data_IF_034215811423
#
_entry.id   IF_034215811423
#
_cell.length_a   1.000
_cell.length_b   1.000
_cell.length_c   1.000
_cell.angle_alpha   90.00
_cell.angle_beta   90.00
_cell.angle_gamma   90.00
#
_symmetry.space_group_name_H-M   'P 1'
#
loop_
_entity.id
_entity.type
_entity.pdbx_description
1 polymer ?
#
# COMPACT_ATOMS: atom_id res chain seq x y z
N UNK A 1 25.20 -40.52 35.79
CA UNK A 1 25.47 -40.97 34.36
C UNK A 1 23.93 -40.64 34.09
N UNK A 2 23.23 -39.66 33.06
CA UNK A 2 22.17 -39.97 32.48
C UNK A 2 22.03 -38.93 31.09
N UNK A 3 21.85 -39.41 30.21
CA UNK A 3 21.92 -39.63 28.91
C UNK A 3 20.41 -38.42 28.67
N UNK A 4 21.02 -37.55 28.09
CA UNK A 4 20.20 -36.52 27.42
C UNK A 4 19.72 -37.05 25.78
N UNK A 5 18.82 -37.72 25.69
CA UNK A 5 18.05 -37.79 24.27
C UNK A 5 18.02 -36.23 23.50
N UNK A 6 18.55 -36.54 22.76
CA UNK A 6 18.46 -35.03 21.24
C UNK A 6 17.03 -35.14 20.79
N UNK A 7 16.09 -34.28 20.48
CA UNK A 7 15.26 -34.46 19.36
C UNK A 7 16.10 -34.10 18.15
N UNK A 8 14.92 -34.90 17.26
CA UNK A 8 15.17 -35.02 16.22
C UNK A 8 14.88 -33.45 15.62
N UNK A 9 15.88 -33.31 14.36
CA UNK A 9 16.18 -31.99 14.00
C UNK A 9 15.36 -32.57 12.43
N UNK A 10 13.98 -31.57 12.71
CA UNK A 10 13.51 -31.68 10.63
C UNK A 10 14.70 -31.18 9.99
N UNK A 11 15.23 -32.17 9.41
CA UNK A 11 16.44 -31.92 7.76
C UNK A 11 14.82 -30.97 6.53
N UNK A 12 15.76 -29.71 6.21
CA UNK A 12 14.87 -29.43 4.96
C UNK A 12 15.75 -30.02 3.96
N UNK A 13 14.75 -30.73 2.96
CA UNK A 13 15.80 -31.18 1.46
C UNK A 13 16.18 -30.16 0.89
N UNK A 14 17.24 -30.37 0.44
CA UNK A 14 17.86 -29.55 -0.83
C UNK A 14 17.00 -29.42 -2.01
N UNK A 15 16.67 -28.38 -2.01
CA UNK A 15 15.77 -27.84 -3.26
C UNK A 15 17.00 -27.88 -4.62
N UNK A 16 16.38 -28.13 -6.03
CA UNK A 16 17.53 -27.99 -6.90
C UNK A 16 17.78 -26.12 -7.24
N UNK A 17 18.87 -26.12 -7.56
CA UNK A 17 19.21 -24.48 -8.27
C UNK A 17 18.70 -24.19 -8.94
N UNK A 18 18.25 -23.19 -9.05
CA UNK A 18 17.60 -22.53 -10.01
C UNK A 18 18.08 -22.50 -11.63
N UNK A 19 17.97 -22.92 -12.45
CA UNK A 19 18.33 -22.56 -14.10
C UNK A 19 18.15 -21.01 -14.29
N UNK A 20 19.11 -20.08 -14.67
CA UNK A 20 19.76 -18.47 -15.12
C UNK A 20 18.14 -18.09 -15.63
N UNK A 21 17.55 -17.12 -15.35
CA UNK A 21 16.57 -16.17 -15.71
C UNK A 21 16.48 -15.95 -17.11
N UNK A 22 15.49 -16.08 -18.11
CA UNK A 22 15.80 -15.77 -19.20
C UNK A 22 15.41 -13.79 -19.03
N UNK A 23 16.22 -13.42 -20.24
CA UNK A 23 16.72 -11.81 -20.61
C UNK A 23 15.32 -11.27 -21.01
N UNK A 24 13.86 -11.33 -20.75
CA UNK A 24 13.14 -10.58 -20.90
C UNK A 24 12.15 -10.74 -19.97
N UNK A 25 12.22 -9.31 -18.84
CA UNK A 25 10.83 -9.75 -17.61
C UNK A 25 9.63 -9.03 -18.46
N UNK A 26 8.79 -9.88 -18.32
CA UNK A 26 7.08 -9.36 -18.30
C UNK A 26 6.48 -9.32 -16.64
N UNK A 27 5.94 -7.89 -16.53
CA UNK A 27 5.80 -7.74 -15.28
C UNK A 27 4.01 -7.75 -15.18
N UNK A 28 3.38 -7.93 -14.56
CA UNK A 28 2.26 -8.38 -14.22
C UNK A 28 1.54 -7.46 -12.75
N UNK A 29 0.75 -6.14 -13.02
CA UNK A 29 -0.23 -5.89 -11.58
C UNK A 29 -1.68 -6.11 -11.50
N UNK A 30 -1.84 -6.95 -10.09
CA UNK A 30 -2.75 -6.88 -9.75
C UNK A 30 -3.53 -5.23 -8.86
N UNK A 31 -5.13 -5.23 -9.26
CA UNK A 31 -5.21 -4.26 -8.69
C UNK A 31 -6.99 -4.52 -8.26
N UNK A 32 -7.42 -4.48 -6.98
CA UNK A 32 -9.20 -4.82 -6.92
C UNK A 32 -9.72 -3.53 -6.08
N UNK A 33 -10.09 -2.62 -6.65
CA UNK A 33 -10.96 -1.67 -5.94
C UNK A 33 -12.44 -1.74 -5.63
N UNK A 34 -12.87 -2.27 -4.40
CA UNK A 34 -14.51 -2.56 -4.52
C UNK A 34 -14.83 -1.71 -3.52
N UNK A 35 -15.37 -0.66 -4.08
CA UNK A 35 -16.06 0.46 -3.37
C UNK A 35 -17.65 0.27 -3.10
N UNK A 36 -18.11 -0.01 -1.62
CA UNK A 36 -19.85 0.30 -1.95
C UNK A 36 -19.91 1.89 -0.81
N UNK A 37 -20.76 2.51 -1.28
CA UNK A 37 -21.08 3.35 -0.83
C UNK A 37 -21.63 3.07 1.18
N UNK A 38 -21.81 3.61 2.06
CA UNK A 38 -22.11 3.62 3.38
C UNK A 38 -23.53 3.80 3.19
N UNK A 39 -24.37 3.15 3.17
CA UNK A 39 -25.92 3.43 3.50
C UNK A 39 -26.36 3.67 5.11
N UNK A 40 -26.86 4.67 5.47
CA UNK A 40 -26.80 5.06 6.28
C UNK A 40 -27.32 3.87 7.52
N UNK A 41 -27.36 3.17 8.14
CA UNK A 41 -27.85 2.10 8.84
C UNK A 41 -28.17 2.76 10.24
N UNK A 42 -29.09 2.92 10.85
CA UNK A 42 -29.71 3.31 12.05
C UNK A 42 -30.18 1.85 12.40
N UNK A 43 -29.67 1.38 13.63
CA UNK A 43 -30.05 -0.26 14.22
C UNK A 43 -31.59 -0.04 14.68
N UNK A 44 -32.52 -0.59 13.95
CA UNK A 44 -33.40 -0.67 14.32
C UNK A 44 -33.50 -2.29 14.45
N UNK A 45 -34.12 -2.40 15.81
CA UNK A 45 -33.94 -3.91 16.81
C UNK A 45 -36.00 -4.39 15.94
N UNK A 46 -35.68 -5.70 15.21
CA UNK A 46 -37.03 -6.22 14.83
C UNK A 46 -37.31 -7.49 15.60
N UNK A 47 -38.50 -7.66 15.84
CA UNK A 47 -39.35 -8.70 16.66
C UNK A 47 -39.45 -9.69 15.60
N UNK A 48 -39.07 -10.69 15.68
CA UNK A 48 -39.54 -12.26 14.74
C UNK A 48 -40.86 -12.78 14.73
N UNK A 49 -41.10 -13.05 13.63
CA UNK A 49 -41.91 -13.36 12.78
C UNK A 49 -42.52 -12.90 11.45
N UNK A 50 -42.57 -13.49 10.53
CA UNK A 50 -43.35 -13.96 9.10
C UNK A 50 -42.43 -13.84 8.12
N UNK A 51 -42.33 -14.46 7.18
CA UNK A 51 -41.96 -15.02 5.74
C UNK A 51 -43.56 -14.79 4.70
N UNK A 52 -42.96 -14.23 4.16
CA UNK A 52 -43.76 -14.25 2.78
C UNK A 52 -43.02 -13.94 1.37
N UNK A 53 -43.27 -15.62 0.96
CA UNK A 53 -42.99 -15.56 -0.24
C UNK A 53 -43.25 -14.37 -1.63
N UNK A 54 -42.17 -14.16 -1.94
CA UNK A 54 -42.41 -13.72 -3.75
C UNK A 54 -41.60 -13.11 -4.32
N UNK A 55 -41.34 -13.79 -5.32
CA UNK A 55 -40.88 -13.18 -6.58
C UNK A 55 -41.06 -11.95 -6.99
N UNK A 56 -40.29 -10.96 -7.02
CA UNK A 56 -39.65 -9.83 -7.36
C UNK A 56 -38.88 -9.58 -8.55
N UNK A 57 -38.62 -9.15 -9.56
CA UNK A 57 -37.62 -8.97 -10.27
C UNK A 57 -36.59 -8.19 -10.11
N UNK A 58 -35.23 -8.68 -9.91
CA UNK A 58 -33.74 -8.07 -10.05
C UNK A 58 -34.03 -6.98 -11.11
N UNK A 59 -33.83 -5.55 -10.57
CA UNK A 59 -33.59 -4.18 -11.17
C UNK A 59 -32.21 -4.46 -11.55
N UNK A 60 -31.26 -3.67 -12.90
CA UNK A 60 -30.06 -3.87 -12.75
C UNK A 60 -29.70 -2.96 -11.67
N UNK A 61 -28.20 -3.49 -10.94
CA UNK A 61 -27.64 -2.59 -10.25
C UNK A 61 -26.98 -1.89 -10.97
N UNK A 62 -27.17 -0.33 -11.13
CA UNK A 62 -26.45 0.71 -11.30
C UNK A 62 -24.97 0.63 -10.94
N UNK A 63 -23.85 0.51 -11.42
CA UNK A 63 -22.56 0.78 -11.31
C UNK A 63 -22.37 2.07 -10.48
N UNK A 64 -22.48 2.49 -8.97
CA UNK A 64 -21.91 3.71 -8.58
C UNK A 64 -20.67 3.41 -8.89
N UNK A 65 -19.83 4.46 -9.50
CA UNK A 65 -18.74 5.17 -9.17
C UNK A 65 -19.01 5.77 -8.34
N UNK A 66 -17.36 5.49 -7.30
CA UNK A 66 -16.63 6.22 -6.24
C UNK A 66 -15.68 5.98 -6.42
N UNK A 67 -14.45 6.07 -7.32
CA UNK A 67 -13.24 5.69 -7.24
C UNK A 67 -12.65 6.85 -5.99
N UNK A 68 -12.15 6.55 -4.74
CA UNK A 68 -11.60 7.67 -4.21
C UNK A 68 -10.10 7.73 -4.67
N UNK A 69 -9.67 8.87 -4.60
CA UNK A 69 -8.65 9.43 -5.43
C UNK A 69 -7.46 8.52 -4.74
N UNK A 70 -7.41 8.06 -3.71
CA UNK A 70 -6.30 7.78 -2.79
C UNK A 70 -6.00 6.34 -3.58
N UNK A 71 -6.77 5.52 -4.18
CA UNK A 71 -6.43 4.13 -4.78
C UNK A 71 -5.38 4.30 -5.96
N UNK A 72 -5.74 5.09 -6.42
CA UNK A 72 -4.88 5.18 -7.67
C UNK A 72 -3.12 6.22 -7.79
N UNK A 73 -3.02 6.41 -6.24
CA UNK A 73 -1.81 7.22 -5.81
C UNK A 73 -0.73 6.42 -6.02
N UNK A 74 -0.44 5.47 -5.63
CA UNK A 74 0.62 4.62 -6.02
C UNK A 74 1.07 3.74 -7.27
N UNK A 75 -0.31 3.36 -7.84
CA UNK A 75 -0.39 2.49 -8.94
C UNK A 75 -0.11 3.24 -10.54
N UNK A 76 -0.88 4.46 -10.48
CA UNK A 76 -0.51 5.40 -11.89
C UNK A 76 1.42 5.66 -12.13
N UNK A 77 1.43 6.32 -10.89
CA UNK A 77 3.66 6.43 -10.89
C UNK A 77 3.93 5.50 -11.24
N UNK A 78 4.13 3.80 -10.45
CA UNK A 78 4.26 2.56 -10.58
C UNK A 78 4.30 2.58 -12.52
N UNK A 79 2.62 2.60 -12.53
CA UNK A 79 2.93 1.83 -14.30
C UNK A 79 3.69 2.72 -15.00
N UNK A 80 3.75 3.87 -15.08
CA UNK A 80 4.66 5.14 -15.81
C UNK A 80 6.11 4.82 -15.30
N UNK A 81 6.68 4.29 -14.05
CA UNK A 81 8.25 4.46 -13.68
C UNK A 81 8.58 2.92 -14.34
N UNK A 82 7.77 2.06 -14.37
CA UNK A 82 8.27 0.69 -14.71
C UNK A 82 7.91 0.30 -16.20
N UNK A 83 6.76 1.16 -16.86
CA UNK A 83 7.27 1.23 -18.18
C UNK A 83 8.18 2.20 -18.67
N UNK A 84 8.73 3.05 -18.34
CA UNK A 84 9.76 3.87 -18.54
C UNK A 84 10.81 2.67 -18.51
N UNK A 85 11.15 2.02 -17.61
CA UNK A 85 12.17 0.91 -16.94
C UNK A 85 12.06 -0.08 -17.54
N UNK A 86 11.43 -0.87 -18.01
CA UNK A 86 11.00 -2.29 -18.87
C UNK A 86 10.66 -2.41 -20.17
N UNK A 87 9.95 -0.83 -20.41
CA UNK A 87 9.00 -1.30 -21.82
C UNK A 87 7.94 -1.28 -21.48
N UNK A 88 7.06 -0.24 -22.39
CA UNK A 88 5.98 0.02 -22.23
C UNK A 88 5.25 -1.73 -22.81
N UNK A 89 5.77 -2.69 -23.49
CA UNK A 89 4.60 -3.44 -23.76
C UNK A 89 5.08 -4.52 -22.35
N UNK A 90 6.12 -4.64 -21.88
CA UNK A 90 6.55 -5.42 -20.89
C UNK A 90 5.99 -5.13 -19.43
N UNK A 91 5.08 -4.53 -19.62
CA UNK A 91 4.44 -3.80 -18.18
C UNK A 91 3.01 -4.12 -18.12
N UNK A 92 2.39 -5.03 -18.20
CA UNK A 92 0.52 -5.25 -18.12
C UNK A 92 0.13 -4.61 -16.87
N UNK A 93 -0.99 -4.03 -16.38
CA UNK A 93 -1.31 -3.81 -15.39
C UNK A 93 -3.03 -4.13 -15.44
N UNK A 94 -3.74 -4.41 -14.74
CA UNK A 94 -4.55 -5.53 -14.39
C UNK A 94 -5.91 -4.81 -13.01
N UNK A 95 -7.16 -4.91 -13.51
CA UNK A 95 -7.96 -4.24 -12.30
C UNK A 95 -9.28 -4.54 -13.03
N UNK A 96 -9.98 -4.85 -11.86
CA UNK A 96 -11.30 -4.96 -12.33
C UNK A 96 -12.17 -3.61 -13.09
N UNK A 97 -11.26 -2.56 -13.36
CA UNK A 97 -12.01 -1.18 -13.58
C UNK A 97 -10.78 -0.90 -14.39
N UNK A 98 -11.48 0.10 -15.65
CA UNK A 98 -10.44 0.84 -16.32
C UNK A 98 -9.93 1.63 -15.66
N UNK A 99 -8.06 1.86 -15.59
CA UNK A 99 -7.53 3.01 -14.99
C UNK A 99 -8.02 4.71 -15.92
N UNK A 100 -7.48 5.66 -15.42
CA UNK A 100 -7.63 7.04 -16.77
C UNK A 100 -7.17 6.11 -17.75
N UNK A 101 -7.51 7.25 -18.79
CA UNK A 101 -7.09 7.11 -20.39
C UNK A 101 -5.60 7.26 -20.67
N UNK A 102 -5.08 8.14 -19.75
CA UNK A 102 -3.64 8.22 -20.04
C UNK A 102 -2.67 7.44 -19.79
N UNK A 103 -3.01 6.50 -18.77
CA UNK A 103 -2.87 5.30 -18.41
C UNK A 103 -3.57 4.09 -19.11
N UNK A 104 -4.33 3.93 -19.19
CA UNK A 104 -4.66 2.88 -20.39
C UNK A 104 -4.23 2.58 -21.56
N UNK A 105 -4.29 4.10 -22.55
CA UNK A 105 -3.66 4.07 -23.81
C UNK A 105 -2.19 4.12 -24.06
N UNK A 106 -1.24 4.10 -21.94
CA UNK A 106 -0.29 3.73 -22.52
C UNK A 106 0.33 2.45 -22.15
N UNK A 107 0.12 1.72 -21.98
CA UNK A 107 0.19 0.10 -22.16
C UNK A 107 -0.63 -1.03 -22.57
N UNK A 108 -0.43 -2.40 -22.27
CA UNK A 108 -1.37 -3.45 -22.08
C UNK A 108 -1.84 -3.04 -20.75
N UNK A 109 -2.90 -3.26 -21.04
CA UNK A 109 -4.14 -3.63 -19.99
C UNK A 109 -5.14 -4.54 -19.80
N UNK A 110 -5.02 -5.45 -18.76
CA UNK A 110 -6.63 -6.95 -18.37
C UNK A 110 -7.55 -6.55 -17.70
N UNK A 111 -8.15 -6.61 -18.06
CA UNK A 111 -9.44 -7.38 -16.65
C UNK A 111 -9.32 -8.36 -16.13
N UNK A 112 -9.12 -8.23 -14.75
CA UNK A 112 -9.18 -9.44 -14.02
C UNK A 112 -9.93 -8.78 -12.32
N UNK A 113 -10.30 -10.06 -11.73
CA UNK A 113 -10.62 -9.77 -10.50
C UNK A 113 -9.67 -10.96 -9.57
N UNK A 114 -9.26 -10.39 -8.83
CA UNK A 114 -8.20 -11.11 -7.44
C UNK A 114 -8.74 -11.93 -7.07
N UNK A 115 -10.12 -12.01 -7.52
CA UNK A 115 -10.77 -13.29 -6.65
C UNK A 115 -11.07 -14.64 -7.61
N UNK A 116 -10.69 -13.94 -9.08
CA UNK A 116 -10.68 -15.16 -10.37
C UNK A 116 -9.34 -15.92 -10.39
N UNK A 117 -9.08 -17.13 -9.86
CA UNK A 117 -7.72 -17.72 -9.83
C UNK A 117 -7.69 -18.43 -10.95
N UNK A 118 -8.46 -18.87 -11.65
CA UNK A 118 -8.24 -19.33 -13.21
C UNK A 118 -7.93 -18.28 -13.97
N UNK A 119 -8.54 -17.00 -13.90
CA UNK A 119 -8.33 -15.57 -15.32
C UNK A 119 -6.93 -15.68 -14.94
N UNK A 120 -6.93 -15.03 -13.40
CA UNK A 120 -5.55 -15.06 -12.67
C UNK A 120 -4.02 -15.81 -14.01
N UNK A 121 -3.90 -16.70 -13.53
CA UNK A 121 -3.29 -17.84 -13.98
C UNK A 121 -3.16 -17.73 -15.30
N UNK A 122 -4.37 -17.72 -16.06
CA UNK A 122 -4.52 -17.79 -17.58
C UNK A 122 -3.36 -16.56 -18.35
N UNK A 123 -3.98 -15.31 -17.20
CA UNK A 123 -2.94 -14.10 -17.70
C UNK A 123 -1.49 -14.85 -17.31
N UNK A 124 -1.22 -15.30 -16.28
CA UNK A 124 0.39 -15.12 -15.93
C UNK A 124 1.19 -15.95 -17.05
N UNK A 125 0.25 -17.34 -17.04
CA UNK A 125 0.75 -18.68 -18.24
C UNK A 125 1.07 -17.33 -19.85
N UNK A 126 -0.44 -17.37 -20.41
CA UNK A 126 -0.09 -16.35 -21.29
C UNK A 126 0.50 -15.17 -22.20
N UNK A 127 0.62 -14.43 -20.83
CA UNK A 127 1.71 -13.34 -20.99
C UNK A 127 3.05 -13.66 -20.17
N UNK A 128 3.64 -15.04 -20.07
CA UNK A 128 4.96 -15.41 -19.71
C UNK A 128 5.22 -14.41 -18.63
N UNK A 129 4.50 -14.14 -17.56
CA UNK A 129 5.31 -13.23 -16.54
C UNK A 129 6.32 -14.04 -15.45
N UNK A 130 7.16 -12.96 -14.80
CA UNK A 130 7.86 -13.21 -14.79
C UNK A 130 8.12 -12.45 -13.13
N UNK A 131 7.95 -11.17 -13.04
CA UNK A 131 7.54 -10.48 -11.67
C UNK A 131 5.76 -10.16 -11.77
N UNK A 132 5.43 -10.19 -10.44
CA UNK A 132 4.19 -10.10 -9.94
C UNK A 132 4.27 -8.86 -8.93
N UNK A 133 3.43 -7.51 -9.09
CA UNK A 133 2.91 -6.68 -8.02
C UNK A 133 1.75 -6.92 -7.66
N UNK A 134 1.46 -7.02 -6.42
CA UNK A 134 0.32 -7.41 -5.83
C UNK A 134 -0.45 -6.05 -5.01
N UNK A 135 -0.71 -4.97 -5.51
CA UNK A 135 -1.32 -3.91 -4.78
C UNK A 135 -3.05 -3.91 -4.31
N UNK A 136 -3.67 -4.64 -4.92
CA UNK A 136 -5.00 -5.17 -5.01
C UNK A 136 -5.50 -5.05 -3.03
N UNK A 137 -5.80 -4.38 -2.21
CA UNK A 137 -6.55 -4.74 -1.38
C UNK A 137 -7.71 -3.30 -0.79
N UNK A 138 -8.78 -3.78 0.15
CA UNK A 138 -9.03 -2.51 0.71
C UNK A 138 -8.58 -1.90 1.84
N UNK A 139 -8.54 -0.58 1.99
CA UNK A 139 -7.79 0.00 2.66
C UNK A 139 -8.56 0.69 4.26
N UNK A 140 -7.83 0.97 5.69
CA UNK A 140 -8.41 0.98 6.60
C UNK A 140 -10.12 1.48 6.69
N UNK A 141 -10.05 2.98 6.33
CA UNK A 141 -11.37 2.95 6.53
C UNK A 141 -12.50 2.11 6.02
N UNK A 142 -11.96 1.76 4.46
CA UNK A 142 -12.94 1.01 3.06
C UNK A 142 -13.23 -0.44 3.94
N UNK A 143 -12.47 -1.17 4.23
CA UNK A 143 -12.42 -2.37 4.93
C UNK A 143 -13.08 -2.69 6.27
N UNK A 144 -13.29 -1.51 7.13
CA UNK A 144 -13.56 -1.80 8.69
C UNK A 144 -15.10 -1.26 8.09
N UNK A 145 -15.86 0.01 7.24
CA UNK A 145 -16.84 -0.73 6.68
C UNK A 145 -17.49 -1.93 6.25
N UNK A 146 -16.79 -2.62 5.41
CA UNK A 146 -17.14 -4.14 4.83
C UNK A 146 -16.12 -5.28 5.03
N UNK A 147 -15.81 -5.52 6.34
CA UNK A 147 -15.10 -6.56 6.49
C UNK A 147 -15.34 -7.84 5.75
N UNK A 148 -16.27 -8.29 5.54
CA UNK A 148 -16.65 -9.72 4.21
C UNK A 148 -15.60 -9.47 3.40
N UNK A 149 -16.01 -8.17 2.51
CA UNK A 149 -15.44 -7.96 1.47
C UNK A 149 -13.66 -7.56 1.36
N UNK A 150 -13.42 -7.22 2.92
CA UNK A 150 -12.17 -6.95 3.24
C UNK A 150 -10.91 -8.08 3.15
N UNK A 151 -11.62 -9.30 3.75
CA UNK A 151 -11.51 -10.70 4.00
C UNK A 151 -10.99 -11.36 2.56
N UNK A 152 -12.27 -11.37 1.44
CA UNK A 152 -12.12 -11.39 0.42
C UNK A 152 -10.65 -11.54 -0.66
N UNK A 153 -10.92 -9.90 -0.85
CA UNK A 153 -9.66 -9.35 -1.41
C UNK A 153 -8.55 -9.50 -0.34
N UNK A 154 -8.52 -9.02 0.88
CA UNK A 154 -7.17 -8.98 1.07
C UNK A 154 -6.40 -9.95 1.57
N UNK A 155 -7.10 -11.33 1.92
CA UNK A 155 -6.49 -12.73 2.22
C UNK A 155 -6.90 -13.52 1.15
N UNK A 156 -7.70 -13.80 0.67
CA UNK A 156 -8.05 -14.90 -0.04
C UNK A 156 -7.70 -14.09 -1.72
N UNK A 157 -7.89 -13.46 -1.77
CA UNK A 157 -7.10 -12.63 -2.86
C UNK A 157 -5.36 -13.15 -3.09
N UNK A 158 -5.03 -12.35 -2.07
CA UNK A 158 -3.77 -12.92 -1.50
C UNK A 158 -3.21 -14.06 -1.82
N UNK A 159 -4.26 -14.90 -1.15
CA UNK A 159 -4.18 -16.27 -1.85
C UNK A 159 -3.35 -16.74 -2.87
N UNK A 160 -4.42 -16.79 -3.22
CA UNK A 160 -4.96 -16.99 -5.26
C UNK A 160 -3.44 -16.33 -5.88
N UNK A 161 -2.77 -14.97 -5.11
CA UNK A 161 -1.60 -14.55 -5.74
C UNK A 161 -0.46 -15.30 -5.14
N UNK A 162 -0.45 -15.70 -4.06
CA UNK A 162 0.83 -16.38 -3.44
C UNK A 162 0.77 -18.29 -4.41
N UNK A 163 -0.05 -18.69 -4.02
CA UNK A 163 -0.09 -19.91 -5.37
C UNK A 163 0.30 -19.82 -6.34
N UNK A 164 -0.06 -19.14 -7.26
CA UNK A 164 0.10 -18.51 -8.40
C UNK A 164 2.06 -18.22 -8.81
N UNK A 165 2.19 -17.43 -7.69
CA UNK A 165 3.83 -17.22 -7.92
C UNK A 165 4.30 -18.15 -7.37
N UNK A 166 4.22 -19.25 -6.87
CA UNK A 166 4.84 -20.47 -6.12
C UNK A 166 4.87 -21.32 -7.23
N UNK A 167 4.22 -21.56 -8.37
CA UNK A 167 3.08 -22.65 -8.88
C UNK A 167 4.32 -22.09 -10.42
N UNK A 168 4.19 -20.86 -10.24
CA UNK A 168 4.96 -20.56 -11.39
C UNK A 168 6.48 -19.82 -11.11
N UNK A 169 6.96 -19.74 -9.88
CA UNK A 169 8.31 -19.17 -9.95
C UNK A 169 8.12 -18.11 -10.00
N UNK A 170 7.28 -16.87 -9.58
CA UNK A 170 7.80 -15.41 -10.14
C UNK A 170 8.31 -15.03 -8.73
N UNK A 171 8.96 -13.71 -9.25
CA UNK A 171 9.38 -12.65 -8.03
C UNK A 171 8.32 -11.79 -7.85
N UNK A 172 7.70 -12.02 -6.51
CA UNK A 172 6.36 -11.46 -6.32
C UNK A 172 6.78 -10.63 -5.31
N UNK A 173 5.79 -8.84 -5.62
CA UNK A 173 5.88 -8.06 -4.74
C UNK A 173 4.32 -7.74 -3.63
N UNK A 174 4.29 -7.77 -2.44
CA UNK A 174 3.38 -7.66 -1.61
C UNK A 174 3.81 -6.20 -0.92
N UNK A 175 3.41 -4.62 -0.97
CA UNK A 175 3.29 -3.80 -0.24
C UNK A 175 2.83 -4.22 1.42
N UNK A 176 2.77 -3.85 2.52
CA UNK A 176 2.98 -3.59 3.95
C UNK A 176 2.69 -1.66 4.12
N UNK A 177 2.22 -1.71 5.60
CA UNK A 177 2.31 -0.68 5.89
C UNK A 177 2.64 -0.47 7.21
N UNK A 178 2.80 1.21 8.05
CA UNK A 178 2.61 1.57 9.45
C UNK A 178 1.32 0.94 10.15
N UNK A 179 0.26 0.62 9.39
CA UNK A 179 -0.83 -0.10 9.90
C UNK A 179 -0.85 -1.53 10.24
N UNK A 180 0.10 -2.27 10.13
CA UNK A 180 0.55 -3.58 10.24
C UNK A 180 1.03 -3.62 11.84
N UNK A 181 1.32 -2.22 12.34
CA UNK A 181 1.80 -2.16 14.13
C UNK A 181 0.31 -1.71 14.77
N UNK A 182 0.93 -2.06 15.97
CA UNK A 182 -0.38 -1.44 16.95
C UNK A 182 0.61 -0.97 18.10
N UNK A 183 -0.34 -0.94 19.45
CA UNK A 183 -0.36 -0.26 20.62
C UNK A 183 0.98 -0.55 21.81
N UNK A 184 1.01 -2.05 20.81
CA UNK A 184 2.02 -3.01 22.13
C UNK A 184 3.51 -3.15 21.39
N UNK A 185 3.49 -2.21 19.78
CA UNK A 185 4.95 -2.03 19.45
C UNK A 185 5.71 -0.85 19.47
N UNK A 186 7.29 -1.64 19.83
CA UNK A 186 8.76 -0.66 19.70
C UNK A 186 7.80 1.06 18.83
N UNK A 187 7.47 2.14 19.12
CA UNK A 187 7.42 3.49 18.64
C UNK A 187 8.65 4.10 18.13
N UNK A 188 9.59 4.10 18.92
CA UNK A 188 11.24 4.85 18.59
C UNK A 188 11.86 4.76 18.51
N UNK A 189 13.16 3.65 17.13
CA UNK A 189 12.28 3.80 15.98
C UNK A 189 12.07 2.19 16.24
N UNK A 190 10.81 1.97 15.63
CA UNK A 190 9.91 0.63 15.30
C UNK A 190 11.15 -0.08 14.88
N UNK A 191 11.78 -1.60 14.85
CA UNK A 191 12.73 -2.39 14.38
C UNK A 191 11.74 -3.28 13.02
N UNK A 192 12.60 -3.68 11.99
CA UNK A 192 11.72 -4.75 11.47
C UNK A 192 11.18 -5.89 12.34
N UNK A 193 11.67 -6.75 13.05
CA UNK A 193 11.22 -7.60 13.63
C UNK A 193 10.67 -7.10 14.92
N UNK A 194 9.55 -7.08 15.43
CA UNK A 194 8.91 -6.95 16.94
C UNK A 194 7.47 -7.33 16.88
N UNK A 195 6.69 -7.21 17.88
CA UNK A 195 5.34 -7.58 18.21
C UNK A 195 4.48 -6.75 16.92
N UNK A 196 3.93 -7.32 16.66
CA UNK A 196 2.92 -6.55 15.20
C UNK A 196 1.52 -7.00 16.20
N UNK A 197 0.59 -5.75 16.36
CA UNK A 197 -0.90 -6.28 16.62
C UNK A 197 -1.83 -4.98 16.74
N UNK A 198 -2.19 -4.94 15.31
CA UNK A 198 -2.57 -4.18 14.55
C UNK A 198 -4.24 -3.96 15.07
N UNK A 199 -5.29 -3.19 14.98
CA UNK A 199 -6.37 -3.24 15.66
C UNK A 199 -7.47 -3.29 14.18
N UNK A 200 -7.25 -2.99 13.11
CA UNK A 200 -7.78 -3.05 11.98
C UNK A 200 -7.65 -4.56 11.17
N UNK A 201 -9.02 -4.45 10.42
CA UNK A 201 -8.94 -5.79 9.14
C UNK A 201 -7.72 -5.17 8.00
N UNK A 202 -7.72 -4.00 7.88
CA UNK A 202 -6.61 -3.61 7.03
C UNK A 202 -5.32 -4.44 7.64
N UNK A 203 -4.61 -3.73 8.87
CA UNK A 203 -3.43 -3.65 9.08
C UNK A 203 -3.31 -5.41 9.84
N UNK A 204 -4.41 -6.16 10.01
CA UNK A 204 -4.56 -7.37 10.57
C UNK A 204 -4.03 -8.09 9.31
N UNK A 205 -4.55 -8.07 7.85
CA UNK A 205 -4.86 -8.68 6.28
C UNK A 205 -3.20 -8.16 6.20
N UNK A 206 -2.71 -7.54 6.44
CA UNK A 206 -0.90 -6.91 5.97
C UNK A 206 -0.17 -7.63 6.85
N UNK A 207 -0.35 -7.72 8.18
CA UNK A 207 0.65 -8.47 8.77
C UNK A 207 0.68 -9.92 8.13
N UNK A 208 -0.90 -10.39 8.42
CA UNK A 208 -0.91 -12.14 7.54
C UNK A 208 -0.52 -12.36 6.04
N UNK A 209 0.11 -11.06 5.55
CA UNK A 209 0.22 -10.86 3.96
C UNK A 209 2.10 -11.12 4.07
N UNK A 210 2.78 -10.50 5.34
CA UNK A 210 3.64 -10.38 5.51
C UNK A 210 4.07 -12.12 5.71
N UNK A 211 3.54 -12.74 6.77
CA UNK A 211 3.83 -14.00 7.35
C UNK A 211 3.53 -14.67 6.40
N UNK A 212 2.67 -14.81 5.79
CA UNK A 212 2.05 -15.97 4.33
C UNK A 212 3.42 -15.91 3.46
N UNK A 213 3.71 -14.49 2.76
CA UNK A 213 5.15 -14.35 1.72
C UNK A 213 6.36 -14.92 2.87
N UNK A 214 6.71 -14.52 3.35
CA UNK A 214 7.75 -15.85 4.21
C UNK A 214 7.88 -16.92 4.86
N UNK A 215 6.54 -17.69 4.71
CA UNK A 215 6.16 -18.80 4.46
C UNK A 215 7.07 -19.44 3.65
N UNK A 216 5.70 -18.90 2.20
CA UNK A 216 5.53 -19.05 1.09
C UNK A 216 7.30 -19.51 0.25
N UNK A 217 8.12 -18.26 0.32
CA UNK A 217 9.77 -18.18 0.60
C UNK A 217 10.13 -19.59 1.34
N UNK A 218 10.26 -20.14 2.70
CA UNK A 218 10.79 -20.94 3.71
C UNK A 218 10.26 -22.08 3.44
N UNK A 219 8.86 -22.65 2.71
CA UNK A 219 8.23 -23.38 2.02
C UNK A 219 8.55 -23.95 0.66
N UNK A 220 8.44 -22.91 -0.35
CA UNK A 220 7.77 -23.24 -1.42
C UNK A 220 9.46 -22.60 -2.29
N UNK A 221 9.92 -21.46 -1.72
CA UNK A 221 11.67 -21.15 -2.49
C UNK A 221 10.85 -20.14 -3.18
N UNK A 222 9.12 -19.70 -3.05
CA UNK A 222 9.40 -18.01 -3.51
C UNK A 222 10.04 -17.03 -3.37
N UNK A 223 10.47 -16.46 -4.62
CA UNK A 223 11.28 -14.93 -4.13
C UNK A 223 10.13 -13.86 -4.14
N UNK A 224 9.99 -13.70 -2.45
CA UNK A 224 8.76 -12.70 -2.28
C UNK A 224 9.48 -11.57 -1.58
N UNK A 225 8.95 -10.48 -1.34
CA UNK A 225 9.58 -9.09 -1.18
C UNK A 225 8.59 -8.38 -0.77
N UNK A 226 8.49 -7.71 0.38
CA UNK A 226 7.77 -7.03 0.88
C UNK A 226 8.50 -5.74 1.80
N UNK A 227 7.83 -4.68 1.38
CA UNK A 227 8.48 -3.08 2.03
C UNK A 227 6.98 -2.48 2.69
N UNK A 228 7.31 -2.21 4.26
CA UNK A 228 6.14 -1.74 4.88
C UNK A 228 6.25 -0.20 4.73
N UNK A 229 5.44 0.34 4.18
CA UNK A 229 5.37 1.69 3.77
C UNK A 229 4.81 2.88 4.94
N UNK A 230 6.04 4.06 5.07
CA UNK A 230 5.04 4.91 6.39
C UNK A 230 4.07 5.79 5.27
N UNK A 231 3.66 6.76 5.72
CA UNK A 231 2.81 7.74 5.34
C UNK A 231 3.29 7.93 4.15
N UNK A 232 2.75 8.09 2.93
CA UNK A 232 2.82 8.80 1.72
C UNK A 232 2.57 9.56 1.24
N UNK A 233 3.00 10.69 0.67
CA UNK A 233 3.00 12.38 0.28
C UNK A 233 2.84 11.84 -0.90
N UNK A 234 2.09 12.59 -2.11
CA UNK A 234 2.09 12.86 -3.40
C UNK A 234 1.11 14.06 -3.81
N UNK A 235 1.60 14.99 -4.70
CA UNK A 235 1.47 16.18 -4.85
C UNK A 235 -0.14 15.86 -6.17
N UNK A 236 0.04 14.71 -6.83
CA UNK A 236 -1.32 14.29 -7.32
C UNK A 236 -2.36 13.56 -7.04
N UNK A 237 -2.30 13.66 -5.47
CA UNK A 237 -3.12 13.08 -4.32
C UNK A 237 -4.08 14.06 -3.81
N UNK A 238 -5.64 13.71 -3.77
CA UNK A 238 -6.45 14.33 -3.16
C UNK A 238 -6.74 13.55 -1.74
N UNK A 239 -6.81 14.41 -0.64
CA UNK A 239 -7.19 13.92 0.57
C UNK A 239 -8.06 13.17 0.82
N UNK A 240 -8.43 11.95 1.42
CA UNK A 240 -9.46 10.64 1.03
C UNK A 240 -9.80 10.39 2.48
N UNK A 241 -9.41 11.03 3.55
CA UNK A 241 -9.81 10.63 4.75
C UNK A 241 -8.97 9.72 5.88
N UNK A 242 -7.50 9.30 5.17
CA UNK A 242 -6.82 8.57 6.36
C UNK A 242 -5.94 9.29 7.20
N UNK A 243 -5.54 8.91 7.57
CA UNK A 243 -5.00 9.41 9.36
C UNK A 243 -4.13 9.92 8.71
N UNK A 244 -2.85 9.84 7.46
CA UNK A 244 -2.06 10.77 7.06
C UNK A 244 -2.02 11.99 6.13
N UNK A 245 -3.61 12.17 5.65
CA UNK A 245 -3.93 12.39 4.49
C UNK A 245 -3.48 14.51 5.01
N UNK A 246 -3.45 14.59 6.81
CA UNK A 246 -3.57 16.19 6.76
C UNK A 246 -1.88 16.62 6.13
N UNK A 247 -0.83 15.92 5.84
CA UNK A 247 0.48 15.87 5.30
C UNK A 247 0.25 16.17 3.61
N UNK A 248 -1.08 16.21 3.05
CA UNK A 248 -1.13 16.52 2.24
C UNK A 248 -2.37 18.13 2.25
N UNK A 249 -3.36 17.67 2.71
CA UNK A 249 -4.46 18.70 3.04
C UNK A 249 -3.93 20.05 3.14
N UNK A 250 -2.37 20.01 3.89
CA UNK A 250 -1.75 21.27 4.22
C UNK A 250 -1.80 22.26 2.77
N UNK A 251 -1.15 21.45 1.76
CA UNK A 251 -0.74 22.30 0.38
C UNK A 251 -1.82 22.62 -0.15
N UNK A 252 -3.28 22.17 -0.34
CA UNK A 252 -4.21 22.06 -1.09
C UNK A 252 -5.09 23.48 0.03
N UNK A 253 -4.52 23.47 1.22
CA UNK A 253 -5.15 24.24 1.97
C UNK A 253 -4.79 25.37 2.12
N UNK A 254 -3.64 25.78 1.68
CA UNK A 254 -2.76 26.61 1.89
C UNK A 254 -2.69 27.64 1.00
N UNK A 255 -2.42 26.80 -0.15
CA UNK A 255 -2.97 27.19 -1.65
C UNK A 255 -4.32 27.76 -1.97
N UNK A 256 -5.13 26.97 -1.34
CA UNK A 256 -6.86 27.59 -1.58
C UNK A 256 -7.16 28.72 -1.30
N UNK A 257 -6.95 28.67 0.50
CA UNK A 257 -7.60 29.94 1.26
C UNK A 257 -6.63 30.23 2.56
N UNK A 258 -4.79 29.94 2.51
CA UNK A 258 -4.22 30.87 3.04
C UNK A 258 -5.05 29.99 4.76
N UNK A 259 -5.84 28.85 4.67
CA UNK A 259 -6.15 28.43 6.30
C UNK A 259 -5.85 27.32 6.14
N UNK A 260 -5.14 26.53 7.41
CA UNK A 260 -5.37 24.93 7.40
C UNK A 260 -5.83 24.60 8.76
N UNK A 261 -6.99 23.70 8.80
CA UNK A 261 -7.09 22.78 9.98
C UNK A 261 -6.75 21.86 10.32
N UNK A 262 -5.66 20.96 11.10
CA UNK A 262 -5.48 20.07 11.02
C UNK A 262 -5.75 19.05 12.38
N UNK A 263 -6.39 17.66 12.26
CA UNK A 263 -7.13 16.93 12.15
C UNK A 263 -6.48 16.07 13.63
N UNK A 264 -5.15 16.23 13.76
CA UNK A 264 -4.18 15.26 14.78
C UNK A 264 -3.49 16.45 15.56
N UNK A 265 -2.91 16.04 16.97
CA UNK A 265 -1.91 17.10 17.57
C UNK A 265 -1.04 17.60 16.93
N UNK A 266 -0.64 18.38 17.52
CA UNK A 266 0.62 19.26 16.57
C UNK A 266 1.75 18.90 16.95
N UNK A 267 2.20 18.05 18.20
CA UNK A 267 3.17 16.88 17.97
C UNK A 267 2.86 15.40 17.69
N UNK A 268 2.04 15.24 17.23
CA UNK A 268 2.03 13.43 16.59
C UNK A 268 3.04 13.64 15.43
N UNK A 269 3.69 12.53 16.00
CA UNK A 269 5.10 12.25 15.40
C UNK A 269 4.63 10.88 14.57
N UNK A 270 4.93 10.78 13.03
CA UNK A 270 4.81 9.72 11.42
C UNK A 270 5.60 9.63 10.74
N UNK A 271 6.46 8.37 10.46
CA UNK A 271 7.00 8.18 9.61
C UNK A 271 6.51 8.74 8.08
N UNK A 272 7.07 9.25 7.27
CA UNK A 272 6.60 9.68 6.10
C UNK A 272 7.52 9.81 4.98
N UNK A 273 7.07 9.66 4.06
CA UNK A 273 8.02 9.82 2.67
C UNK A 273 7.16 10.30 1.62
N UNK A 274 7.93 10.83 0.24
CA UNK A 274 7.49 11.31 -0.71
C UNK A 274 7.39 10.41 -1.92
N UNK A 275 6.32 10.10 -2.55
CA UNK A 275 6.09 9.22 -3.89
C UNK A 275 7.22 9.07 -4.57
N UNK A 276 8.21 9.97 -4.90
CA UNK A 276 9.39 8.94 -5.59
C UNK A 276 10.29 8.27 -5.17
N UNK A 277 10.39 8.70 -3.70
CA UNK A 277 10.90 7.48 -3.09
C UNK A 277 10.26 6.16 -2.31
N UNK A 278 9.01 6.03 -2.16
CA UNK A 278 8.64 5.24 -2.24
C UNK A 278 8.62 4.20 -3.75
N UNK A 279 8.32 4.94 -4.64
CA UNK A 279 8.55 4.06 -6.06
C UNK A 279 9.77 3.52 -6.24
N UNK A 280 11.29 4.43 -6.19
CA UNK A 280 12.58 3.97 -6.21
C UNK A 280 12.81 3.25 -5.14
N UNK A 281 12.02 3.01 -3.91
CA UNK A 281 12.53 2.04 -3.30
C UNK A 281 11.83 0.18 -3.43
N UNK A 282 10.28 0.63 -4.14
CA UNK A 282 9.84 -0.33 -4.86
C UNK A 282 10.57 -1.27 -6.19
N UNK A 283 11.15 -0.40 -6.80
CA UNK A 283 11.79 -0.64 -7.85
C UNK A 283 13.78 -0.86 -7.48
N UNK A 284 14.10 -0.53 -6.26
CA UNK A 284 15.32 -1.29 -5.67
C UNK A 284 15.20 -2.47 -5.23
N UNK A 285 14.65 -2.66 -4.18
CA UNK A 285 14.07 -4.12 -3.76
C UNK A 285 13.74 -4.94 -4.26
N UNK A 286 13.27 -4.78 -5.56
CA UNK A 286 12.69 -5.80 -6.42
C UNK A 286 13.70 -6.18 -7.56
N UNK A 287 14.72 -5.27 -8.33
CA UNK A 287 15.99 -5.49 -8.83
C UNK A 287 16.83 -6.01 -7.78
N UNK A 288 16.98 -6.02 -6.58
CA UNK A 288 18.31 -6.61 -5.67
C UNK A 288 18.43 -7.88 -5.91
N UNK A 289 19.65 -8.35 -6.16
CA UNK A 289 19.72 -10.10 -5.61
C UNK A 289 19.33 -10.45 -4.94
N UNK A 290 18.26 -11.93 -4.94
CA UNK A 290 18.05 -12.25 -3.73
C UNK A 290 18.76 -13.00 -2.90
N UNK A 291 19.90 -13.21 -3.60
CA UNK A 291 20.88 -13.47 -2.11
C UNK A 291 21.13 -12.12 -0.95
N UNK A 292 21.28 -10.90 -1.26
CA UNK A 292 21.46 -10.25 -0.60
C UNK A 292 20.61 -9.74 0.48
N UNK A 293 19.07 -10.31 0.24
CA UNK A 293 18.39 -10.30 0.78
C UNK A 293 18.35 -11.27 2.32
N UNK A 294 18.72 -10.15 3.37
CA UNK A 294 18.62 -11.22 4.47
C UNK A 294 17.10 -11.31 5.11
N UNK A 295 16.41 -10.37 4.48
CA UNK A 295 15.02 -10.57 5.08
C UNK A 295 13.81 -10.53 3.93
N UNK A 296 12.76 -11.33 3.50
CA UNK A 296 11.67 -10.38 2.87
C UNK A 296 10.35 -9.53 3.10
N UNK A 297 10.44 -9.15 3.97
CA UNK A 297 9.67 -7.99 5.00
C UNK A 297 11.12 -6.83 5.65
N UNK A 298 10.63 -5.42 5.09
CA UNK A 298 11.73 -4.39 5.22
C UNK A 298 10.75 -2.98 5.63
N UNK A 299 11.44 -2.68 6.85
CA UNK A 299 10.93 -0.87 6.89
C UNK A 299 11.59 0.00 5.86
N UNK A 300 10.72 0.64 5.58
CA UNK A 300 11.68 1.88 4.45
C UNK A 300 11.35 3.48 5.63
N UNK A 301 12.25 4.06 5.35
CA UNK A 301 11.57 5.49 5.97
C UNK A 301 12.39 6.47 5.50
N UNK A 302 11.72 7.74 5.21
CA UNK A 302 12.68 8.74 4.53
C UNK A 302 12.86 10.17 5.39
N UNK A 303 11.57 10.36 5.94
CA UNK A 303 11.59 11.35 7.12
C UNK A 303 10.49 11.36 8.52
N UNK A 304 10.33 11.70 9.54
CA UNK A 304 9.69 11.64 10.52
C UNK A 304 9.45 12.75 11.11
N UNK A 305 7.89 13.20 10.80
CA UNK A 305 8.28 14.66 11.94
C UNK A 305 6.51 14.80 12.10
N UNK A 306 6.45 16.05 13.13
CA UNK A 306 5.10 16.26 13.44
C UNK A 306 4.08 17.28 12.46
N UNK A 307 2.85 17.72 12.54
CA UNK A 307 2.04 18.44 11.97
C UNK A 307 2.68 19.70 12.46
N UNK A 308 3.24 20.32 13.55
CA UNK A 308 3.99 21.69 13.65
C UNK A 308 5.04 21.56 12.88
N UNK A 309 5.75 20.53 12.92
CA UNK A 309 7.59 20.94 11.86
C UNK A 309 6.85 20.91 10.90
N UNK A 310 5.65 20.48 9.92
CA UNK A 310 5.19 20.45 9.08
C UNK A 310 4.83 21.92 8.42
N UNK A 311 4.09 22.59 9.58
CA UNK A 311 3.38 23.63 9.41
C UNK A 311 4.27 25.14 9.48
N UNK A 312 5.56 24.62 10.18
CA UNK A 312 6.87 25.30 10.52
C UNK A 312 7.67 25.47 8.44
N UNK A 313 7.83 24.36 8.43
CA UNK A 313 8.35 23.96 6.79
C UNK A 313 7.35 24.89 5.64
N UNK A 314 6.05 24.58 5.91
CA UNK A 314 5.40 25.35 5.13
C UNK A 314 4.73 27.00 5.23
N UNK A 315 5.18 27.23 5.92
CA UNK A 315 5.03 28.73 6.77
C UNK A 315 6.87 29.70 5.98
N UNK A 316 7.50 29.03 5.42
CA UNK A 316 8.30 29.56 4.77
C UNK A 316 8.15 29.78 3.33
N UNK A 317 6.92 29.30 2.88
CA UNK A 317 7.14 29.77 1.69
C UNK A 317 5.37 30.57 1.47
N UNK A 318 4.66 29.97 2.72
CA UNK A 318 3.45 30.83 2.70
C UNK A 318 3.66 31.59 4.26
N UNK A 319 3.90 32.39 4.82
CA UNK A 319 4.39 33.06 6.10
C UNK A 319 3.05 33.34 6.92
N UNK A 320 1.75 33.70 5.92
CA UNK A 320 0.76 34.42 6.61
C UNK A 320 -0.06 33.19 6.42
N UNK A 321 0.00 31.92 6.44
CA UNK A 321 -0.95 30.18 6.88
C UNK A 321 -1.66 30.97 7.98
N UNK A 322 -2.51 30.34 8.14
CA UNK A 322 -3.41 30.65 9.64
C UNK A 322 -3.36 28.82 9.92
N UNK A 323 -3.30 28.34 11.22
CA UNK A 323 -3.43 26.95 11.39
C UNK A 323 -4.19 26.75 12.60
N UNK A 324 -5.18 26.14 12.69
CA UNK A 324 -6.22 25.16 13.73
C UNK A 324 -6.21 23.77 13.85
N UNK A 325 -6.13 23.67 15.33
CA UNK A 325 -6.09 22.24 15.66
C UNK A 325 -7.42 21.81 16.26
N UNK A 326 -7.91 20.88 15.30
CA UNK A 326 -9.18 20.25 15.97
C UNK A 326 -9.23 18.73 15.59
N UNK A 327 -9.04 18.37 16.74
CA UNK A 327 -8.28 17.00 17.24
C UNK A 327 -9.39 15.92 16.40
N UNK A 328 -9.13 14.80 15.59
CA UNK A 328 -10.28 13.99 15.60
C UNK A 328 -10.10 12.87 16.69
N UNK A 329 -10.42 12.62 17.83
CA UNK A 329 -10.36 11.38 18.62
C UNK A 329 -9.88 9.97 17.91
N UNK A 330 -10.47 9.21 16.78
CA UNK A 330 -10.67 8.24 16.04
C UNK A 330 -9.05 8.22 15.17
N UNK A 331 -8.69 9.32 14.86
CA UNK A 331 -7.36 9.20 13.95
C UNK A 331 -6.32 9.63 14.85
N UNK A 332 -6.81 10.61 16.10
CA UNK A 332 -5.75 10.43 17.18
C UNK A 332 -5.19 9.22 17.51
N UNK A 333 -6.42 8.17 18.07
CA UNK A 333 -5.88 7.11 18.68
C UNK A 333 -5.30 6.09 17.86
N UNK A 334 -5.47 5.84 16.60
CA UNK A 334 -4.98 5.63 15.27
C UNK A 334 -3.34 5.54 15.33
N UNK A 335 -2.91 7.32 14.91
CA UNK A 335 -1.78 8.02 14.89
C UNK A 335 -0.96 7.40 16.33
N UNK A 336 -1.72 7.33 17.31
CA UNK A 336 -0.68 6.97 18.81
C UNK A 336 -0.73 5.86 18.47
N UNK A 337 -1.44 4.73 17.77
CA UNK A 337 -0.80 3.04 17.84
C UNK A 337 -0.11 3.01 16.74
N UNK A 338 0.49 3.84 16.05
CA UNK A 338 1.52 3.53 15.15
C UNK A 338 2.59 3.62 15.26
N UNK A 339 3.67 3.53 14.34
CA UNK A 339 5.47 3.71 14.67
C UNK A 339 5.13 5.44 14.99
N UNK A 340 6.05 5.88 15.25
CA UNK A 340 6.83 7.25 15.43
C UNK A 340 7.89 7.67 14.50
N UNK A 341 8.92 6.28 13.57
CA UNK A 341 9.79 6.12 13.57
C UNK A 341 10.44 4.96 13.54
N UNK A 342 10.48 4.74 12.21
CA UNK A 342 11.18 3.41 11.48
C UNK A 342 13.08 3.38 11.56
N UNK A 343 13.31 1.58 12.01
CA UNK A 343 14.50 1.20 11.95
C UNK A 343 15.06 0.85 10.78
N UNK A 344 15.16 1.65 9.29
CA UNK A 344 15.57 0.47 7.99
C UNK A 344 17.15 0.15 8.11
N UNK A 345 17.83 0.06 9.00
CA UNK A 345 19.07 -0.34 8.70
C UNK A 345 19.24 -1.07 7.43
N UNK A 346 18.35 -2.64 8.44
CA UNK A 346 18.14 -3.93 7.44
C UNK A 346 18.29 -3.00 5.48
N UNK A 347 17.12 -2.53 5.44
CA UNK A 347 17.21 -1.94 4.10
C UNK A 347 18.54 -1.60 2.82
N UNK A 348 18.91 -0.20 4.27
CA UNK A 348 20.17 0.35 3.70
C UNK A 348 21.30 -0.98 3.35
N UNK A 349 21.25 -2.06 4.89
CA UNK A 349 22.78 -2.59 4.50
C UNK A 349 22.40 -3.79 3.01
N UNK A 350 21.52 -4.02 2.92
CA UNK A 350 21.22 -5.54 2.20
C UNK A 350 20.99 -4.66 0.86
N UNK A 351 20.41 -4.02 0.36
CA UNK A 351 19.74 -3.39 -0.85
C UNK A 351 20.21 -1.68 -1.46
N UNK A 352 20.50 -1.29 -0.53
CA UNK A 352 21.41 -0.46 -0.58
C UNK A 352 20.29 1.14 -0.35
N UNK A 353 19.11 0.90 0.34
CA UNK A 353 18.17 1.45 0.74
C UNK A 353 18.55 3.40 1.37
N UNK A 354 18.18 4.40 0.23
CA UNK A 354 18.54 6.16 0.52
C UNK A 354 17.41 6.18 -0.33
N UNK A 355 17.01 7.81 0.70
CA UNK A 355 16.09 8.39 0.54
C UNK A 355 16.49 9.30 -0.01
N UNK A 356 16.18 9.85 -0.93
CA UNK A 356 16.19 11.18 -2.13
C UNK A 356 15.55 12.35 -1.58
N UNK A 357 14.34 12.49 -0.90
CA UNK A 357 13.50 13.64 -0.27
C UNK A 357 13.80 14.04 1.61
N UNK A 358 14.58 14.93 1.88
CA UNK A 358 13.91 15.22 3.22
C UNK A 358 12.40 16.11 3.58
N UNK A 359 12.29 16.88 4.50
CA UNK A 359 11.16 17.64 4.83
C UNK A 359 11.04 19.02 3.92
N UNK A 360 11.98 19.74 3.56
CA UNK A 360 12.45 20.91 2.83
C UNK A 360 12.10 20.50 1.45
N UNK A 361 13.07 19.69 1.01
CA UNK A 361 12.52 19.20 -0.53
C UNK A 361 11.57 18.67 -1.02
N UNK A 362 10.78 18.19 0.20
CA UNK A 362 9.31 17.54 -0.09
C UNK A 362 8.33 18.84 -0.04
N UNK A 363 8.42 19.70 0.71
CA UNK A 363 7.69 20.95 1.16
C UNK A 363 8.04 21.58 -0.56
N UNK A 364 8.94 21.79 -0.97
CA UNK A 364 9.16 22.15 -2.30
C UNK A 364 8.73 21.88 -3.43
N UNK A 365 9.22 20.94 -3.21
CA UNK A 365 8.44 19.91 -4.52
C UNK A 365 6.77 20.08 -4.63
N UNK A 366 6.01 19.71 -3.58
CA UNK A 366 4.77 19.91 -3.37
C UNK A 366 3.91 21.05 -3.86
N UNK A 367 5.35 22.38 -3.41
CA UNK A 367 4.54 23.76 -3.89
C UNK A 367 4.73 23.78 -5.46
N UNK A 368 6.09 23.43 -5.93
CA UNK A 368 6.20 23.43 -7.26
C UNK A 368 5.29 22.94 -8.31
N UNK A 369 4.90 21.71 -7.69
CA UNK A 369 3.81 21.19 -8.72
C UNK A 369 2.30 21.63 -8.65
N UNK A 370 1.66 21.47 -7.30
CA UNK A 370 0.72 22.28 -6.79
C UNK A 370 0.68 23.94 -7.42
N UNK A 371 1.23 24.72 -7.58
CA UNK A 371 1.78 26.07 -7.80
C UNK A 371 1.77 26.15 -8.95
N UNK A 372 1.86 25.33 -9.91
CA UNK A 372 2.08 25.15 -11.27
C UNK A 372 0.47 24.96 -12.04
N UNK A 373 0.16 23.75 -11.27
CA UNK A 373 -1.66 23.51 -11.71
C UNK A 373 -2.47 24.94 -11.72
N UNK A 374 -1.95 25.48 -10.60
CA UNK A 374 -2.75 26.88 -10.03
C UNK A 374 -2.89 27.84 -11.01
N UNK A 375 -1.45 27.72 -11.52
CA UNK A 375 -1.64 28.81 -12.53
C UNK A 375 -1.96 28.79 -14.01
N UNK A 376 -1.96 27.21 -14.37
CA UNK A 376 -2.84 26.63 -15.14
C UNK A 376 -4.77 27.22 -14.99
N UNK A 377 -5.24 26.51 -14.54
CA UNK A 377 -6.52 26.41 -13.95
C UNK A 377 -6.72 28.57 -14.03
N UNK A 378 -5.91 29.39 -13.61
CA UNK A 378 -6.49 30.69 -13.64
C UNK A 378 -6.30 31.20 -15.48
N UNK A 379 -5.77 30.83 -16.22
CA UNK A 379 -5.77 30.80 -17.56
C UNK A 379 -6.35 30.79 -18.24
N UNK A 380 -7.73 29.66 -18.08
CA UNK A 380 -8.33 28.83 -18.89
C UNK A 380 -9.70 29.16 -18.38
#
# INVERSE_FOLDING_TARGET
MGEARGQPGFAWGKIPKNPSLPPKKNLFYTFSTHTQQPSKFTPRLLPSNLLPSSSAPLLPLTPASLCTASEYKLIVPCAFLFRKRFGKNNVILSDIRKPPDDVFYNGPFIYSDILDYKNLREIVVNNRITWLFHYSALLSAVGEANVPLARAVNITGLHNILDIAAEHSLRLFVPSTIGAFGPTSPRNPTPDLCIQRPRTIYGVSKVHAELMGEYYHYRYGLDFRCLRYPGIISADSQPGGGTTDYAVQIFHDAIKNGQFQCNLKSDTRLPMMYIDDCLKATLAVMEAPAASLSMRTYNISAMSFSPEELVQEVKKHIPELQVTYNVDAVRQAIADSWPMNFDDSNARRDWGWKHDFDLSELVTTMFNILGSDSRVAQIN
#
